data_IF_013011194582
#
_entry.id   IF_013011194582
#
_cell.length_a   1.000
_cell.length_b   1.000
_cell.length_c   1.000
_cell.angle_alpha   90.00
_cell.angle_beta   90.00
_cell.angle_gamma   90.00
#
_symmetry.space_group_name_H-M   'P 1'
#
loop_
_entity.id
_entity.type
_entity.pdbx_description
1 polymer ?
#
# COMPACT_ATOMS: atom_id res chain seq x y z
N UNK A 1 11.10 0.02 63.59
CA UNK A 1 10.30 0.18 63.02
C UNK A 1 9.84 1.65 61.91
N UNK A 2 10.13 1.50 61.13
CA UNK A 2 9.71 2.57 59.88
C UNK A 2 10.52 2.89 58.55
N UNK A 3 10.13 2.28 57.90
CA UNK A 3 10.27 2.30 56.17
C UNK A 3 10.00 3.51 55.92
N UNK A 4 11.64 4.07 55.39
CA UNK A 4 10.94 5.74 54.53
C UNK A 4 11.02 4.97 52.84
N UNK A 5 9.57 5.21 52.76
CA UNK A 5 9.73 4.79 51.37
C UNK A 5 9.95 6.23 50.31
N UNK A 6 10.89 6.18 49.54
CA UNK A 6 11.34 7.17 48.71
C UNK A 6 10.56 7.01 47.27
N UNK A 7 9.65 8.61 46.93
CA UNK A 7 8.83 8.23 46.20
C UNK A 7 9.52 8.89 45.10
N UNK A 8 10.00 8.50 44.23
CA UNK A 8 11.05 8.88 42.55
C UNK A 8 9.46 9.18 41.57
N UNK A 9 8.80 10.39 41.83
CA UNK A 9 8.17 10.54 40.62
C UNK A 9 8.99 11.03 39.73
N UNK A 10 9.57 10.76 38.52
CA UNK A 10 10.19 11.31 37.50
C UNK A 10 8.82 11.53 36.28
N UNK A 11 8.82 12.87 36.21
CA UNK A 11 8.20 13.38 35.35
C UNK A 11 8.76 13.49 33.81
N UNK A 12 8.52 12.13 32.97
CA UNK A 12 8.41 12.68 31.57
C UNK A 12 8.06 13.23 30.37
N UNK A 13 8.40 14.28 30.47
CA UNK A 13 7.70 14.96 29.42
C UNK A 13 8.49 14.29 28.38
N UNK A 14 7.29 13.69 27.69
CA UNK A 14 7.14 13.10 26.17
C UNK A 14 7.18 14.62 25.36
N UNK A 15 7.70 14.93 24.43
CA UNK A 15 8.04 16.05 23.35
C UNK A 15 7.66 14.82 22.27
N UNK A 16 6.42 14.78 21.70
CA UNK A 16 6.31 14.32 20.45
C UNK A 16 6.37 15.75 19.47
N UNK A 17 7.52 15.86 18.80
CA UNK A 17 8.59 16.24 17.53
C UNK A 17 7.65 15.49 16.50
N UNK A 18 6.26 15.98 15.48
CA UNK A 18 5.96 14.82 14.75
C UNK A 18 7.11 15.43 13.40
N UNK A 19 8.11 14.78 13.55
CA UNK A 19 9.00 14.17 12.59
C UNK A 19 8.27 14.03 11.07
N UNK A 20 7.81 15.09 10.37
CA UNK A 20 7.98 14.92 8.75
C UNK A 20 9.21 14.78 8.10
N UNK A 21 9.79 13.81 8.20
CA UNK A 21 10.99 13.80 7.32
C UNK A 21 10.40 14.45 5.74
N UNK A 22 10.88 16.08 5.44
CA UNK A 22 11.05 16.59 3.80
C UNK A 22 12.27 16.31 4.23
N UNK A 23 12.68 15.16 3.29
CA UNK A 23 13.44 14.87 2.62
C UNK A 23 14.10 15.47 1.23
N UNK A 24 14.38 16.38 0.75
CA UNK A 24 15.51 16.34 0.03
C UNK A 24 16.33 15.64 -0.17
N UNK A 25 17.27 14.52 -1.00
CA UNK A 25 18.47 14.83 -1.46
C UNK A 25 18.74 13.69 -2.76
N UNK A 26 19.24 14.00 -3.62
CA UNK A 26 20.12 13.52 -4.48
C UNK A 26 20.54 12.11 -4.48
N UNK A 27 20.47 11.82 -5.56
CA UNK A 27 20.74 10.06 -6.51
C UNK A 27 22.71 10.09 -6.41
N UNK A 28 22.89 9.58 -5.62
CA UNK A 28 24.16 8.19 -6.06
C UNK A 28 24.54 7.29 -5.04
N UNK A 29 24.85 6.32 -5.99
CA UNK A 29 25.09 5.08 -5.55
C UNK A 29 23.63 3.81 -5.36
N UNK A 30 22.98 3.09 -5.65
CA UNK A 30 22.54 2.19 -5.34
C UNK A 30 21.13 2.32 -4.56
N UNK A 31 20.65 3.30 -4.32
CA UNK A 31 19.71 3.29 -3.29
C UNK A 31 18.42 3.88 -4.00
N UNK A 32 17.31 2.46 -3.84
CA UNK A 32 15.86 2.36 -4.43
C UNK A 32 15.45 3.82 -3.85
N UNK A 33 14.70 4.46 -4.46
CA UNK A 33 14.09 5.96 -4.41
C UNK A 33 12.48 5.58 -4.65
N UNK A 34 11.68 4.61 -3.72
CA UNK A 34 10.42 4.48 -3.85
C UNK A 34 9.65 5.70 -4.35
N UNK A 35 8.51 5.56 -4.98
CA UNK A 35 7.94 6.76 -5.25
C UNK A 35 6.60 6.49 -4.50
N UNK A 36 6.62 7.08 -3.57
CA UNK A 36 5.55 7.43 -2.34
C UNK A 36 4.36 8.04 -2.97
N UNK A 37 3.63 8.56 -4.09
CA UNK A 37 2.78 8.90 -4.26
C UNK A 37 2.25 7.82 -5.58
N UNK A 38 2.90 6.95 -5.66
CA UNK A 38 2.74 5.76 -6.69
C UNK A 38 2.62 4.70 -5.60
N UNK A 39 2.71 4.83 -4.64
CA UNK A 39 3.09 4.36 -3.66
C UNK A 39 1.01 3.99 -2.84
N UNK A 40 0.75 5.17 -2.84
CA UNK A 40 -0.39 5.92 -1.93
C UNK A 40 -1.73 5.31 -3.03
N UNK A 41 -1.44 5.53 -4.40
CA UNK A 41 -2.65 5.07 -5.46
C UNK A 41 -2.49 3.92 -5.29
N UNK A 42 -1.53 2.75 -5.78
CA UNK A 42 -1.69 1.73 -6.23
C UNK A 42 -2.27 1.08 -4.96
N UNK A 43 -2.14 1.11 -3.50
CA UNK A 43 -2.80 0.65 -2.21
C UNK A 43 -4.28 1.49 -1.88
N UNK A 44 -4.04 2.65 -2.46
CA UNK A 44 -5.50 2.83 -2.95
C UNK A 44 -6.76 1.83 -3.45
N UNK A 45 -6.37 2.10 -4.42
CA UNK A 45 -7.07 1.19 -5.54
C UNK A 45 -7.02 -0.36 -4.80
N UNK A 46 -6.13 -1.34 -4.35
CA UNK A 46 -6.27 -2.68 -4.10
C UNK A 46 -7.24 -2.36 -2.70
N UNK A 47 -6.99 -1.12 -1.33
CA UNK A 47 -8.25 -1.35 -0.80
C UNK A 47 -9.75 -1.20 -1.38
N UNK A 48 -9.62 -0.56 -2.35
CA UNK A 48 -11.30 -0.51 -2.87
C UNK A 48 -11.21 -2.09 -3.20
N UNK A 49 -10.56 -2.90 -3.93
CA UNK A 49 -10.95 -4.13 -4.35
C UNK A 49 -11.21 -4.85 -3.05
N UNK A 50 -10.27 -4.70 -2.39
CA UNK A 50 -10.63 -5.58 -0.59
C UNK A 50 -12.06 -5.37 -0.19
N UNK A 51 -12.39 -4.02 -0.52
CA UNK A 51 -13.84 -3.75 -0.05
C UNK A 51 -14.70 -4.10 -0.29
N UNK A 52 -14.38 -4.40 -2.47
CA UNK A 52 -16.02 -4.41 -2.68
C UNK A 52 -15.45 -5.98 -3.76
N UNK A 53 -14.84 -7.02 -3.23
CA UNK A 53 -14.95 -8.08 -4.04
C UNK A 53 -16.17 -8.62 -3.53
N UNK A 54 -17.22 -8.72 -2.51
CA UNK A 54 -18.29 -9.13 -2.57
C UNK A 54 -19.26 -8.59 -3.21
N UNK A 55 -19.15 -7.23 -3.44
CA UNK A 55 -20.34 -6.12 -3.84
C UNK A 55 -19.92 -5.41 -4.78
N UNK A 56 -19.03 -6.21 -5.99
CA UNK A 56 -18.34 -5.76 -7.29
C UNK A 56 -19.57 -4.79 -7.99
N UNK A 57 -18.99 -3.22 -7.96
CA UNK A 57 -19.63 -2.40 -8.46
C UNK A 57 -18.58 -1.61 -9.61
N UNK A 58 -18.92 -0.35 -10.04
CA UNK A 58 -18.12 0.06 -11.05
C UNK A 58 -16.71 0.88 -10.55
N UNK A 59 -16.73 0.71 -9.39
CA UNK A 59 -15.83 1.33 -8.26
C UNK A 59 -14.81 0.11 -8.34
N UNK A 60 -15.15 -0.81 -8.31
CA UNK A 60 -14.24 -2.31 -8.31
C UNK A 60 -14.39 -2.29 -9.31
N UNK A 61 -14.68 -2.40 -10.43
CA UNK A 61 -14.16 -2.43 -11.72
C UNK A 61 -12.72 -1.58 -12.55
N UNK A 62 -13.25 -0.30 -12.01
CA UNK A 62 -12.28 1.22 -12.39
C UNK A 62 -10.76 0.55 -11.23
N UNK A 63 -10.94 0.17 -10.05
CA UNK A 63 -9.59 -0.14 -9.48
C UNK A 63 -8.57 -0.93 -9.75
N UNK A 64 -9.60 -2.56 -10.09
CA UNK A 64 -9.02 -3.39 -10.57
C UNK A 64 -8.06 -3.10 -12.44
N UNK A 65 -8.99 -2.38 -12.94
CA UNK A 65 -8.50 -2.02 -14.49
C UNK A 65 -7.01 -1.38 -13.92
N UNK A 66 -6.89 -0.59 -12.86
CA UNK A 66 -5.85 0.23 -12.73
C UNK A 66 -4.86 -0.52 -11.95
N UNK A 67 -4.91 -1.53 -11.16
CA UNK A 67 -4.03 -2.72 -10.84
C UNK A 67 -3.74 -3.67 -12.31
N UNK A 68 -4.48 -3.60 -13.13
CA UNK A 68 -3.93 -4.36 -14.22
C UNK A 68 -3.22 -3.62 -14.84
N UNK A 69 -2.87 -2.43 -15.05
CA UNK A 69 -1.71 -2.12 -15.69
C UNK A 69 -0.63 -2.43 -15.21
N UNK A 70 -0.45 -2.75 -14.18
CA UNK A 70 1.08 -2.76 -13.33
C UNK A 70 1.52 -4.26 -13.40
N UNK A 71 0.39 -4.54 -12.36
CA UNK A 71 0.27 -6.59 -12.19
C UNK A 71 -0.52 -7.53 -12.82
N UNK A 72 -0.18 -8.54 -13.40
CA UNK A 72 -1.56 -9.28 -13.47
C UNK A 72 -2.48 -9.73 -12.89
N UNK A 73 -3.45 -9.57 -13.75
CA UNK A 73 -5.13 -9.89 -13.04
C UNK A 73 -5.83 -10.35 -14.09
N UNK A 74 -5.97 -11.46 -13.39
CA UNK A 74 -6.70 -12.55 -14.11
C UNK A 74 -7.93 -11.94 -14.47
N UNK A 75 -8.56 -11.06 -14.37
CA UNK A 75 -9.63 -9.87 -15.28
C UNK A 75 -9.83 -9.64 -16.26
N UNK A 76 -8.93 -9.98 -17.12
CA UNK A 76 -9.06 -10.62 -18.91
C UNK A 76 -9.89 -11.28 -19.38
N UNK A 77 -10.29 -12.40 -18.05
CA UNK A 77 -11.21 -13.29 -18.86
C UNK A 77 -13.09 -13.00 -18.16
N UNK A 78 -12.88 -11.99 -16.80
CA UNK A 78 -13.87 -10.96 -16.34
C UNK A 78 -15.06 -10.22 -17.51
N UNK A 79 -14.51 -9.73 -18.27
CA UNK A 79 -14.97 -9.27 -18.72
C UNK A 79 -16.09 -9.37 -19.88
N UNK A 80 -15.53 -11.04 -20.54
CA UNK A 80 -15.84 -11.65 -21.33
C UNK A 80 -17.20 -12.71 -20.96
N UNK A 81 -17.43 -12.81 -19.97
CA UNK A 81 -18.24 -14.29 -19.36
C UNK A 81 -19.23 -14.45 -18.33
N UNK A 82 -19.28 -13.65 -17.30
CA UNK A 82 -19.92 -13.76 -16.27
C UNK A 82 -19.94 -12.42 -15.71
N UNK A 83 -19.32 -11.85 -15.31
CA UNK A 83 -19.68 -10.18 -14.63
C UNK A 83 -19.32 -10.16 -13.27
N UNK A 84 -18.86 -11.26 -12.96
CA UNK A 84 -18.57 -10.95 -11.39
C UNK A 84 -17.23 -11.82 -10.97
N UNK A 85 -16.09 -11.56 -10.31
CA UNK A 85 -14.40 -11.41 -10.27
C UNK A 85 -14.80 -13.01 -9.04
N UNK A 86 -14.40 -14.23 -9.07
CA UNK A 86 -14.55 -15.00 -8.31
C UNK A 86 -13.41 -14.51 -7.43
N UNK A 87 -13.95 -15.33 -5.95
CA UNK A 87 -13.39 -15.03 -4.98
C UNK A 87 -11.85 -15.40 -4.72
N UNK A 88 -11.98 -16.94 -5.13
CA UNK A 88 -10.77 -17.52 -5.11
C UNK A 88 -9.37 -17.07 -6.21
N UNK A 89 -9.95 -16.42 -7.08
CA UNK A 89 -9.20 -15.49 -8.45
C UNK A 89 -8.47 -14.50 -7.52
N UNK A 90 -9.49 -13.62 -7.01
CA UNK A 90 -8.86 -12.77 -6.10
C UNK A 90 -7.74 -12.68 -5.23
N UNK A 91 -7.76 -14.04 -4.31
CA UNK A 91 -7.36 -14.44 -3.46
C UNK A 91 -5.47 -14.60 -4.11
N UNK A 92 -5.43 -15.19 -5.05
CA UNK A 92 -4.46 -15.25 -5.62
C UNK A 92 -3.78 -14.04 -6.70
N UNK A 93 -4.62 -13.40 -7.23
CA UNK A 93 -4.04 -12.49 -7.68
C UNK A 93 -3.83 -11.03 -7.12
N UNK A 94 -4.33 -11.25 -5.59
CA UNK A 94 -3.91 -10.17 -4.85
C UNK A 94 -2.57 -10.27 -4.15
N UNK A 95 -1.60 -11.73 -4.09
CA UNK A 95 -0.45 -11.94 -3.34
C UNK A 95 0.26 -11.42 -4.65
N UNK A 96 -0.38 -11.73 -5.92
CA UNK A 96 0.51 -11.22 -7.26
C UNK A 96 0.67 -9.52 -7.12
N UNK A 97 -0.07 -9.27 -6.57
CA UNK A 97 0.01 -7.78 -6.85
C UNK A 97 0.96 -7.16 -5.67
N UNK A 98 0.68 -7.43 -4.30
CA UNK A 98 1.58 -6.91 -3.44
C UNK A 98 2.88 -7.65 -3.77
N UNK A 99 3.27 -8.58 -4.29
CA UNK A 99 4.72 -9.50 -4.60
C UNK A 99 5.07 -8.31 -6.15
N UNK A 100 4.39 -7.78 -7.16
CA UNK A 100 4.60 -6.65 -8.32
C UNK A 100 4.90 -5.72 -7.10
N UNK A 101 4.66 -4.95 -6.72
CA UNK A 101 4.18 -3.99 -5.94
C UNK A 101 6.03 -4.10 -5.32
N UNK A 102 5.88 -4.99 -4.76
CA UNK A 102 7.44 -5.06 -3.72
C UNK A 102 9.11 -5.42 -4.18
N UNK A 103 8.32 -6.39 -5.66
CA UNK A 103 9.55 -6.20 -6.38
C UNK A 103 10.15 -4.87 -7.51
N UNK A 104 8.59 -3.99 -7.58
CA UNK A 104 8.68 -3.04 -8.75
C UNK A 104 8.89 -1.56 -7.97
N UNK A 105 8.80 -1.70 -6.29
CA UNK A 105 8.84 -0.28 -6.10
C UNK A 105 10.15 1.06 -6.56
N UNK A 106 10.96 0.32 -6.49
CA UNK A 106 12.28 0.79 -6.84
C UNK A 106 12.23 1.36 -7.84
N UNK A 107 11.74 1.02 -9.16
CA UNK A 107 11.64 0.84 -10.06
C UNK A 107 10.65 1.28 -10.92
N UNK A 108 9.89 2.31 -10.52
CA UNK A 108 8.49 2.83 -10.84
C UNK A 108 8.87 3.70 -11.50
N UNK A 109 9.25 3.47 -12.71
CA UNK A 109 9.88 4.77 -13.64
C UNK A 109 8.83 5.12 -14.68
N UNK A 110 7.41 5.28 -14.30
CA UNK A 110 6.24 6.02 -15.08
C UNK A 110 5.50 6.94 -14.35
N UNK A 111 5.92 7.56 -13.07
CA UNK A 111 5.35 8.66 -12.47
C UNK A 111 6.61 9.80 -12.40
N UNK A 112 7.68 9.62 -13.03
CA UNK A 112 8.51 11.09 -13.22
C UNK A 112 7.38 11.99 -13.68
N UNK A 113 7.01 13.22 -13.22
CA UNK A 113 6.08 14.48 -13.46
C UNK A 113 6.79 14.48 -15.27
#
# INVERSE_FOLDING_TARGET
MKKISILITGLFLINCSSIYPTQSFNSDNGKCTENFNFRKEYFYHIKIIDSLVEKQNKQFTKSLLFVSKYAHVSAESMLNSTGTYPIGVYEDDRKDWIEWYEKNKCNNIQFKK
#
